data_IF_606382076983
#
_entry.id   IF_606382076983
#
_cell.length_a   1.000
_cell.length_b   1.000
_cell.length_c   1.000
_cell.angle_alpha   90.00
_cell.angle_beta   90.00
_cell.angle_gamma   90.00
#
_symmetry.space_group_name_H-M   'P 1'
#
loop_
_entity.id
_entity.type
_entity.pdbx_description
1 polymer ?
#
# COMPACT_ATOMS: atom_id res chain seq x y z
N UNK A 1 12.11 -13.61 0.91
CA UNK A 1 10.75 -13.24 1.26
C UNK A 1 10.49 -12.64 2.23
N UNK A 2 10.00 -11.13 1.96
CA UNK A 2 9.48 -9.91 2.82
C UNK A 2 7.86 -9.53 2.12
N UNK A 3 7.36 -8.79 3.13
CA UNK A 3 5.83 -8.93 3.27
C UNK A 3 6.12 -6.98 3.69
N UNK A 4 5.60 -6.58 2.86
CA UNK A 4 5.55 -4.80 2.94
C UNK A 4 3.94 -4.77 3.12
N UNK A 5 3.28 -3.96 3.65
CA UNK A 5 2.36 -3.38 4.32
C UNK A 5 1.83 -1.98 3.57
N UNK A 6 1.67 -1.36 2.82
CA UNK A 6 1.48 -0.29 2.22
C UNK A 6 0.16 0.88 2.47
N UNK A 7 -0.37 1.93 3.26
CA UNK A 7 -1.17 2.50 3.24
C UNK A 7 -1.47 3.75 2.07
N UNK A 8 -1.80 4.05 1.13
CA UNK A 8 -2.00 5.05 0.08
C UNK A 8 -3.35 5.88 -0.38
N UNK A 9 -3.29 7.35 -0.53
CA UNK A 9 -4.09 8.00 -0.58
C UNK A 9 -3.84 8.42 -1.95
N UNK A 10 -4.76 8.61 -2.98
CA UNK A 10 -4.91 9.14 -4.37
C UNK A 10 -6.18 9.60 -4.61
N UNK A 11 -5.99 11.31 -4.92
CA UNK A 11 -7.24 12.64 -5.22
C UNK A 11 -6.43 12.29 -7.08
N UNK A 12 -7.41 12.61 -7.46
CA UNK A 12 -7.79 13.61 -9.08
C UNK A 12 -8.51 14.54 -9.13
N UNK A 13 -8.53 15.85 -9.40
CA UNK A 13 -9.45 17.06 -9.88
C UNK A 13 -8.60 17.64 -11.34
N UNK A 14 -9.86 18.13 -11.42
CA UNK A 14 -9.86 19.24 -12.81
C UNK A 14 -9.04 20.76 -12.31
N UNK A 15 -8.19 20.97 -12.69
CA UNK A 15 -8.28 22.52 -12.81
C UNK A 15 -8.13 23.94 -13.82
N UNK A 16 -9.08 24.92 -13.47
CA UNK A 16 -9.18 25.62 -14.55
C UNK A 16 -8.01 26.84 -14.35
N UNK A 17 -7.14 26.80 -15.56
CA UNK A 17 -6.32 28.17 -15.58
C UNK A 17 -6.85 29.14 -15.45
N UNK A 18 -6.53 30.26 -15.36
CA UNK A 18 -7.01 31.71 -15.31
C UNK A 18 -6.82 31.65 -17.23
N UNK A 19 -7.46 32.86 -17.63
CA UNK A 19 -8.05 33.60 -18.15
C UNK A 19 -7.45 32.90 -20.01
N UNK A 20 -6.54 32.79 -20.07
CA UNK A 20 -5.35 32.46 -21.23
C UNK A 20 -5.40 30.65 -22.01
N UNK A 21 -5.26 29.90 -20.88
CA UNK A 21 -5.38 28.54 -21.05
C UNK A 21 -6.70 27.98 -22.26
N UNK A 22 -6.69 27.24 -23.17
CA UNK A 22 -7.58 26.91 -23.92
C UNK A 22 -8.39 25.29 -23.52
N UNK A 23 -7.78 24.75 -22.46
CA UNK A 23 -8.04 23.55 -21.65
C UNK A 23 -7.85 23.55 -20.62
N UNK A 24 -9.34 22.77 -19.90
CA UNK A 24 -8.64 22.63 -18.26
C UNK A 24 -7.75 21.23 -18.14
N UNK A 25 -7.10 21.48 -16.96
CA UNK A 25 -6.11 20.30 -16.78
C UNK A 25 -6.38 19.06 -15.53
N UNK A 26 -6.19 18.23 -16.13
CA UNK A 26 -6.44 17.02 -14.85
C UNK A 26 -4.98 16.87 -13.89
N UNK A 27 -5.27 17.40 -12.53
CA UNK A 27 -4.03 17.40 -11.91
C UNK A 27 -4.37 16.07 -10.85
N UNK A 28 -3.36 15.24 -10.50
CA UNK A 28 -3.16 14.14 -9.69
C UNK A 28 -2.22 14.10 -8.38
N UNK A 29 -2.92 14.09 -7.03
CA UNK A 29 -2.12 13.97 -6.01
C UNK A 29 -2.19 12.94 -5.31
N UNK A 30 -1.06 12.03 -5.12
CA UNK A 30 -0.42 10.94 -4.22
C UNK A 30 -0.02 11.15 -2.81
N UNK A 31 -0.43 10.41 -2.03
CA UNK A 31 0.30 10.50 -0.87
C UNK A 31 0.37 9.13 0.19
N UNK A 32 1.76 8.77 0.13
CA UNK A 32 2.17 7.37 1.27
C UNK A 32 1.51 7.90 2.92
N UNK A 33 0.50 7.23 3.32
CA UNK A 33 -0.15 7.28 5.01
C UNK A 33 0.93 5.94 5.25
N UNK A 34 1.44 5.42 5.31
CA UNK A 34 2.61 4.29 6.03
C UNK A 34 3.05 3.44 4.47
N UNK A 35 4.45 2.82 5.19
CA UNK A 35 5.22 2.01 4.35
C UNK A 35 5.73 1.15 5.27
N UNK A 36 5.30 -0.19 5.62
CA UNK A 36 6.06 -0.95 6.50
C UNK A 36 6.50 -1.87 5.77
N UNK A 37 7.95 -2.61 5.97
CA UNK A 37 8.55 -3.78 5.32
C UNK A 37 9.37 -4.77 6.55
N UNK A 38 8.48 -6.02 6.71
CA UNK A 38 9.08 -7.52 7.39
C UNK A 38 9.61 -8.02 6.76
N UNK A 39 11.13 -8.73 7.34
CA UNK A 39 11.67 -9.92 6.59
C UNK A 39 11.01 -10.85 7.43
N UNK A 40 10.32 -11.85 5.89
CA UNK A 40 9.74 -13.17 6.95
C UNK A 40 10.30 -14.46 6.63
N UNK A 41 11.46 -14.90 5.87
CA UNK A 41 12.91 -15.56 5.43
C UNK A 41 13.56 -15.40 4.93
N UNK A 42 14.76 -15.67 4.62
CA UNK A 42 15.79 -15.30 3.91
C UNK A 42 16.81 -14.21 4.26
N UNK A 43 17.70 -13.85 3.47
CA UNK A 43 18.55 -12.66 4.23
C UNK A 43 17.56 -11.27 4.31
N UNK A 44 17.95 -10.45 5.43
CA UNK A 44 17.56 -8.90 5.63
C UNK A 44 18.13 -8.26 4.44
N UNK A 45 17.70 -6.81 4.23
CA UNK A 45 18.16 -5.63 3.40
C UNK A 45 19.69 -5.89 3.45
N UNK A 46 20.49 -5.75 4.84
CA UNK A 46 21.55 -5.51 5.04
C UNK A 46 22.72 -6.46 4.79
N UNK A 47 22.08 -7.89 4.59
CA UNK A 47 23.12 -8.60 4.67
C UNK A 47 23.53 -9.21 3.69
N UNK A 48 24.92 -8.94 3.44
CA UNK A 48 25.55 -8.98 2.19
C UNK A 48 25.33 -10.30 1.21
N UNK A 49 25.60 -9.64 0.03
CA UNK A 49 24.94 -11.02 -1.28
C UNK A 49 25.89 -12.23 -1.36
N UNK A 50 27.12 -12.09 -1.07
CA UNK A 50 28.15 -13.13 -0.77
C UNK A 50 27.97 -13.75 0.23
N UNK A 51 26.90 -14.09 0.85
CA UNK A 51 26.40 -15.26 1.87
C UNK A 51 25.53 -16.58 0.97
N UNK A 52 25.76 -17.49 1.00
CA UNK A 52 24.79 -18.54 0.51
C UNK A 52 23.60 -18.21 0.81
N UNK A 53 22.32 -18.14 -0.25
CA UNK A 53 20.90 -17.86 0.26
C UNK A 53 20.22 -19.04 1.21
N UNK A 54 19.71 -19.04 2.01
CA UNK A 54 18.65 -19.74 2.63
C UNK A 54 17.82 -20.84 1.35
N UNK A 55 18.23 -22.39 1.84
CA UNK A 55 17.32 -23.33 0.90
C UNK A 55 15.98 -23.45 1.72
N UNK A 56 15.02 -23.27 1.22
CA UNK A 56 13.70 -23.72 1.12
C UNK A 56 14.08 -24.92 0.50
N UNK A 57 13.50 -25.82 1.44
CA UNK A 57 13.00 -27.68 1.24
C UNK A 57 11.83 -27.53 0.64
N UNK A 58 11.74 -28.98 -0.19
CA UNK A 58 10.56 -29.18 -0.69
C UNK A 58 9.22 -29.38 0.25
N UNK A 59 8.19 -28.45 0.17
CA UNK A 59 6.68 -29.18 0.94
C UNK A 59 6.35 -27.59 1.19
N UNK A 60 5.27 -28.04 2.21
CA UNK A 60 4.45 -26.63 2.46
C UNK A 60 4.75 -25.67 3.61
N UNK A 61 5.24 -24.60 3.37
CA UNK A 61 5.85 -23.55 4.30
C UNK A 61 4.43 -22.60 5.06
N UNK A 62 4.67 -22.51 5.99
CA UNK A 62 3.82 -21.07 6.48
C UNK A 62 4.87 -20.02 7.46
N UNK A 63 4.63 -18.84 6.95
CA UNK A 63 5.25 -17.74 7.70
C UNK A 63 4.69 -16.95 8.18
N UNK A 64 4.70 -16.77 9.38
CA UNK A 64 3.47 -15.88 10.42
C UNK A 64 4.22 -14.43 10.18
N UNK A 65 3.47 -13.72 10.28
CA UNK A 65 3.49 -12.18 10.20
C UNK A 65 2.68 -11.63 11.39
N UNK A 66 3.10 -10.88 11.56
CA UNK A 66 2.47 -9.48 12.38
C UNK A 66 2.25 -8.13 12.12
N UNK A 67 1.60 -7.12 12.30
CA UNK A 67 1.91 -5.94 12.12
C UNK A 67 0.51 -5.02 13.16
N UNK A 68 1.16 -3.88 13.39
CA UNK A 68 -0.02 -3.18 14.39
C UNK A 68 -0.33 -2.01 13.33
N UNK A 69 -1.29 -1.37 12.90
CA UNK A 69 -1.64 -0.23 11.65
C UNK A 69 -1.31 0.61 12.78
N UNK A 70 -0.45 1.86 12.20
CA UNK A 70 -0.44 3.20 12.84
C UNK A 70 -1.93 3.52 13.12
N UNK A 71 -2.09 4.49 14.06
CA UNK A 71 -3.30 5.15 15.14
C UNK A 71 -3.61 6.39 13.94
N UNK A 72 -4.85 6.44 13.93
CA UNK A 72 -5.62 7.47 13.26
C UNK A 72 -5.41 7.12 11.63
N UNK A 73 -5.25 5.82 10.96
CA UNK A 73 -5.42 5.90 9.63
C UNK A 73 -6.80 6.33 9.15
N UNK A 74 -7.08 7.04 7.94
CA UNK A 74 -8.55 7.27 7.38
C UNK A 74 -8.74 5.99 7.13
N UNK A 75 -10.67 5.91 7.02
CA UNK A 75 -11.67 4.57 5.97
C UNK A 75 -10.85 4.39 4.72
N UNK A 76 -10.96 2.99 4.50
CA UNK A 76 -10.49 2.58 2.56
C UNK A 76 -11.94 3.27 2.40
N UNK A 77 -12.08 4.12 1.25
CA UNK A 77 -12.70 4.30 0.14
C UNK A 77 -12.69 4.49 -1.14
N UNK A 78 -13.42 4.54 -2.14
CA UNK A 78 -13.10 4.94 -3.79
C UNK A 78 -14.18 5.84 -3.96
N UNK A 79 -13.61 6.72 -4.92
CA UNK A 79 -14.76 7.47 -5.55
C UNK A 79 -14.85 7.80 -6.61
N UNK A 80 -15.47 7.41 -7.37
CA UNK A 80 -15.82 7.41 -9.03
C UNK A 80 -16.30 8.73 -9.65
N UNK A 81 -15.89 9.32 -10.87
CA UNK A 81 -16.64 10.20 -11.59
C UNK A 81 -17.70 8.99 -12.69
N UNK A 82 -18.60 10.32 -13.00
CA UNK A 82 -19.50 9.06 -14.12
C UNK A 82 -19.38 8.36 -15.14
N UNK A 83 -17.76 8.70 -15.35
CA UNK A 83 -17.31 7.75 -16.63
C UNK A 83 -16.68 6.43 -15.95
N UNK A 84 -16.68 6.40 -14.51
CA UNK A 84 -15.96 5.16 -13.95
C UNK A 84 -14.34 5.65 -13.61
N UNK A 85 -14.22 6.30 -13.75
CA UNK A 85 -12.62 6.67 -13.41
C UNK A 85 -12.49 7.41 -12.12
N UNK A 86 -11.82 6.52 -11.14
CA UNK A 86 -11.29 6.78 -9.53
C UNK A 86 -10.66 8.23 -9.38
N UNK A 87 -11.13 9.10 -9.29
CA UNK A 87 -11.32 10.53 -8.65
C UNK A 87 -10.80 10.66 -7.33
N UNK A 88 -10.96 9.49 -6.25
CA UNK A 88 -10.22 9.64 -5.00
C UNK A 88 -10.35 8.28 -4.89
N UNK A 89 -9.31 7.75 -3.77
CA UNK A 89 -8.72 6.61 -3.41
C UNK A 89 -7.96 6.54 -2.22
N UNK A 90 -8.29 5.82 -0.99
CA UNK A 90 -7.67 5.21 0.30
C UNK A 90 -7.55 3.83 0.14
N UNK A 91 -6.81 3.42 -0.48
CA UNK A 91 -6.40 1.54 -0.14
C UNK A 91 -5.02 1.41 0.74
N UNK A 92 -5.73 0.36 1.11
CA UNK A 92 -4.44 -0.47 2.28
C UNK A 92 -4.19 -2.07 1.52
N UNK A 93 -2.97 -1.80 1.38
CA UNK A 93 -2.36 -3.39 0.42
C UNK A 93 -0.80 -4.50 1.16
N UNK A 94 -1.26 -5.40 1.22
CA UNK A 94 -0.19 -6.25 1.50
C UNK A 94 0.16 -6.82 0.90
N UNK A 95 1.93 -6.92 -0.15
CA UNK A 95 2.42 -7.63 -0.95
C UNK A 95 3.14 -8.58 0.05
N UNK A 96 3.30 -9.83 -0.95
CA UNK A 96 4.82 -10.14 -0.55
C UNK A 96 5.55 -10.35 -1.37
N UNK A 97 7.05 -10.65 -1.11
CA UNK A 97 7.48 -10.41 -2.07
C UNK A 97 8.59 -11.45 -2.21
N UNK A 98 8.56 -12.68 -2.92
CA UNK A 98 9.85 -13.95 -3.13
C UNK A 98 10.41 -13.11 -4.15
N UNK A 99 11.87 -13.22 -3.79
CA UNK A 99 12.95 -13.45 -4.74
C UNK A 99 14.10 -14.32 -4.16
N UNK A 100 14.64 -14.99 -5.47
CA UNK A 100 15.95 -15.87 -5.46
C UNK A 100 17.12 -14.93 -4.81
N UNK A 101 18.16 -15.53 -4.16
CA UNK A 101 19.38 -14.95 -3.65
C UNK A 101 20.01 -14.44 -4.90
N UNK A 102 19.97 -14.53 -6.43
CA UNK A 102 21.07 -13.89 -7.28
C UNK A 102 20.07 -12.73 -7.91
N UNK A 103 18.71 -12.37 -7.14
CA UNK A 103 17.70 -11.83 -7.82
C UNK A 103 17.20 -11.56 -9.17
N UNK A 104 17.38 -13.17 -9.80
CA UNK A 104 17.18 -13.40 -11.43
C UNK A 104 15.61 -13.65 -11.65
N UNK A 105 15.17 -14.09 -10.88
CA UNK A 105 13.53 -14.54 -10.03
C UNK A 105 13.00 -14.42 -9.13
N UNK A 106 11.79 -13.69 -9.60
CA UNK A 106 11.10 -13.10 -8.38
C UNK A 106 9.30 -13.21 -8.36
N UNK A 107 8.83 -13.40 -7.76
CA UNK A 107 7.35 -13.60 -7.40
C UNK A 107 6.62 -12.64 -6.29
N UNK A 108 6.05 -11.64 -6.72
CA UNK A 108 4.97 -10.85 -5.60
C UNK A 108 3.51 -11.19 -6.10
N UNK A 109 2.89 -11.20 -4.80
CA UNK A 109 1.62 -11.18 -4.70
C UNK A 109 1.04 -10.32 -4.05
N UNK A 110 0.09 -9.95 -4.34
CA UNK A 110 -0.44 -8.64 -3.37
C UNK A 110 -2.14 -9.00 -2.49
N UNK A 111 -2.64 -8.67 -2.00
CA UNK A 111 -3.93 -8.59 -0.95
C UNK A 111 -4.20 -7.01 -0.35
N UNK A 112 -5.33 -6.52 -1.28
CA UNK A 112 -6.36 -5.38 -0.75
C UNK A 112 -6.63 -5.62 0.65
N UNK A 113 -6.54 -4.62 2.04
CA UNK A 113 -7.03 -5.08 3.21
C UNK A 113 -7.89 -3.51 3.66
N UNK A 114 -9.55 -3.84 3.68
CA UNK A 114 -10.13 -2.87 4.25
C UNK A 114 -10.26 -2.53 5.38
N UNK A 115 -9.48 -1.40 5.57
CA UNK A 115 -9.76 -0.34 6.68
C UNK A 115 -10.90 0.29 7.21
N UNK A 116 -11.46 0.25 8.44
CA UNK A 116 -12.74 0.87 9.25
C UNK A 116 -12.29 2.01 9.82
N UNK A 117 -11.93 2.95 9.50
CA UNK A 117 -12.00 3.81 11.24
C UNK A 117 -13.56 4.15 11.79
N UNK A 118 -14.14 3.95 13.06
CA UNK A 118 -15.12 4.06 13.54
C UNK A 118 -15.00 5.20 14.03
N UNK A 119 -15.98 5.68 14.42
CA UNK A 119 -16.70 7.28 15.31
C UNK A 119 -17.36 6.95 16.22
N UNK A 120 -17.35 7.38 17.49
CA UNK A 120 -17.90 7.55 18.04
C UNK A 120 -18.79 8.28 18.22
N UNK A 121 -19.90 8.47 17.88
CA UNK A 121 -20.92 9.87 17.64
C UNK A 121 -21.05 10.30 18.82
N UNK A 122 -21.54 9.35 20.19
CA UNK A 122 -22.05 10.07 21.68
C UNK A 122 -20.49 10.58 22.15
N UNK A 123 -19.44 10.85 21.58
CA UNK A 123 -18.31 11.71 22.28
C UNK A 123 -18.17 12.81 21.46
N UNK A 124 -18.80 12.74 20.27
CA UNK A 124 -18.49 14.11 19.70
C UNK A 124 -19.77 15.25 20.02
N UNK A 125 -19.59 15.32 21.24
CA UNK A 125 -20.45 16.59 22.02
C UNK A 125 -19.82 18.18 21.13
N UNK A 126 -20.25 17.91 20.18
CA UNK A 126 -19.99 19.65 19.62
C UNK A 126 -20.55 19.48 18.12
N UNK A 127 -21.75 19.73 17.48
CA UNK A 127 -21.75 20.37 16.22
C UNK A 127 -22.37 21.75 16.13
#
# INVERSE_FOLDING_TARGET
>A
CRIVFTGQAEVSWVEARQKDASQPETVVGRQTLFQCCSQLFGKGPDEKASQPGHLIRAGFHQFRFHFQLPERLPSSFEHFSDTGRVKARVAYCLRVDLENSWRTAGHSRERRILVLRSRDLNRCKSL
#
